data_IF_986127150323
#
_entry.id   IF_986127150323
#
_cell.length_a   1.000
_cell.length_b   1.000
_cell.length_c   1.000
_cell.angle_alpha   90.00
_cell.angle_beta   90.00
_cell.angle_gamma   90.00
#
_symmetry.space_group_name_H-M   'P 1'
#
loop_
_entity.id
_entity.type
_entity.pdbx_description
1 polymer ?
#
# COMPACT_ATOMS: atom_id res chain seq x y z
N UNK A 1 25.90 -11.67 -16.80
CA UNK A 1 24.90 -12.56 -15.88
C UNK A 1 24.19 -12.85 -16.76
N UNK A 2 23.56 -13.82 -16.43
CA UNK A 2 22.37 -14.77 -17.55
C UNK A 2 21.04 -14.14 -17.87
N UNK A 3 20.80 -14.34 -18.43
CA UNK A 3 19.73 -13.43 -19.51
C UNK A 3 18.55 -14.46 -18.92
N UNK A 4 17.22 -14.11 -18.83
CA UNK A 4 15.89 -15.08 -19.10
C UNK A 4 15.04 -14.29 -19.54
N UNK A 5 14.54 -15.47 -20.67
CA UNK A 5 13.28 -14.81 -21.48
C UNK A 5 11.81 -15.56 -20.92
N UNK A 6 10.29 -14.26 -20.46
CA UNK A 6 9.51 -15.30 -20.60
C UNK A 6 8.40 -14.42 -21.67
N UNK A 7 7.88 -15.96 -22.17
CA UNK A 7 7.43 -16.28 -23.45
C UNK A 7 6.06 -16.81 -23.54
N UNK A 8 5.48 -16.37 -24.36
CA UNK A 8 4.22 -17.29 -24.77
C UNK A 8 2.94 -16.69 -23.64
N UNK A 9 3.07 -15.06 -23.41
CA UNK A 9 2.43 -14.46 -22.84
C UNK A 9 1.27 -13.97 -23.33
N UNK A 10 -0.06 -14.20 -23.55
CA UNK A 10 -1.34 -13.98 -23.80
C UNK A 10 -1.52 -12.42 -24.05
N UNK A 11 -1.65 -11.75 -22.66
CA UNK A 11 -1.29 -10.37 -21.96
C UNK A 11 -0.18 -9.95 -21.17
N UNK A 12 0.51 -9.30 -22.25
CA UNK A 12 1.35 -8.24 -20.63
C UNK A 12 0.97 -6.69 -20.65
N UNK A 13 1.13 -6.91 -18.82
CA UNK A 13 0.46 -5.36 -18.49
C UNK A 13 2.17 -4.44 -18.50
N UNK A 14 2.34 -3.55 -19.35
CA UNK A 14 3.73 -2.92 -19.01
C UNK A 14 3.56 -1.84 -17.99
N UNK A 15 2.17 -0.76 -17.80
CA UNK A 15 2.65 0.15 -17.16
C UNK A 15 3.41 1.42 -17.69
N UNK A 16 3.68 1.38 -19.08
CA UNK A 16 4.51 2.07 -20.05
C UNK A 16 4.12 3.57 -20.10
N UNK A 17 4.79 4.66 -19.21
CA UNK A 17 4.24 5.64 -18.75
C UNK A 17 4.41 6.65 -20.82
N UNK A 18 5.26 6.24 -21.51
CA UNK A 18 5.15 6.59 -22.82
C UNK A 18 3.95 6.37 -23.43
N UNK A 19 3.22 5.41 -23.09
CA UNK A 19 1.64 5.26 -23.56
C UNK A 19 0.49 5.29 -23.09
N UNK A 20 0.63 6.19 -21.82
CA UNK A 20 -0.72 6.85 -20.87
C UNK A 20 -1.77 7.20 -21.44
N UNK A 21 -1.60 7.89 -22.34
CA UNK A 21 -2.72 8.98 -22.94
C UNK A 21 -3.63 7.75 -24.01
N UNK A 22 -2.97 6.74 -24.48
CA UNK A 22 -3.65 5.94 -25.53
C UNK A 22 -4.23 4.68 -24.93
N UNK A 23 -2.84 3.82 -24.13
CA UNK A 23 -3.46 2.37 -23.04
C UNK A 23 -2.83 2.81 -21.63
N UNK A 24 -3.78 2.87 -20.83
CA UNK A 24 -2.62 3.46 -19.73
C UNK A 24 -1.76 2.16 -19.17
N UNK A 25 -2.22 0.97 -19.54
CA UNK A 25 -1.79 -0.45 -18.98
C UNK A 25 -0.42 -0.59 -19.74
N UNK A 26 -0.16 -0.35 -20.93
CA UNK A 26 0.40 -0.39 -21.70
C UNK A 26 0.37 -1.94 -22.24
N UNK A 27 -0.65 -2.35 -22.78
CA UNK A 27 -1.27 -3.78 -23.03
C UNK A 27 -0.35 -4.12 -24.37
N UNK A 28 0.60 -5.65 -23.97
CA UNK A 28 1.37 -6.27 -25.27
C UNK A 28 0.54 -7.44 -25.49
N UNK A 29 0.00 -8.03 -26.43
CA UNK A 29 -0.33 -8.65 -26.84
C UNK A 29 0.97 -10.21 -27.31
N UNK A 30 0.34 -11.20 -27.29
CA UNK A 30 1.59 -12.38 -27.59
C UNK A 30 2.75 -11.74 -27.22
N UNK A 31 2.94 -11.55 -25.88
CA UNK A 31 4.33 -11.00 -25.55
C UNK A 31 5.42 -11.50 -25.16
N UNK A 32 6.26 -11.44 -25.03
CA UNK A 32 7.78 -12.15 -24.06
C UNK A 32 8.05 -10.38 -23.44
N UNK A 33 8.86 -10.79 -22.30
CA UNK A 33 9.62 -10.13 -21.48
C UNK A 33 11.42 -10.64 -20.76
N UNK A 34 12.02 -9.65 -21.11
CA UNK A 34 13.54 -10.29 -20.59
C UNK A 34 13.83 -10.20 -19.75
N UNK A 35 14.38 -10.79 -18.46
CA UNK A 35 14.57 -10.41 -17.06
C UNK A 35 16.59 -10.81 -16.87
N UNK A 36 17.63 -9.38 -16.95
CA UNK A 36 19.24 -9.23 -16.72
C UNK A 36 19.29 -9.43 -15.45
N UNK A 37 19.52 -10.05 -14.64
CA UNK A 37 20.02 -9.68 -12.85
C UNK A 37 18.38 -9.46 -12.17
N UNK A 38 18.43 -8.51 -11.74
CA UNK A 38 17.52 -7.69 -11.11
C UNK A 38 16.24 -6.55 -11.88
N UNK A 39 16.75 -6.74 -13.24
CA UNK A 39 16.31 -5.84 -14.10
C UNK A 39 15.56 -6.28 -15.14
N UNK A 40 14.14 -5.92 -15.81
CA UNK A 40 13.54 -5.62 -17.39
C UNK A 40 15.25 -5.11 -17.70
N UNK A 41 14.84 -5.73 -18.79
CA UNK A 41 16.09 -5.32 -20.36
C UNK A 41 15.20 -5.49 -21.25
N UNK A 42 13.70 -5.97 -21.68
CA UNK A 42 13.44 -5.78 -22.80
C UNK A 42 11.99 -6.16 -22.49
N UNK A 43 11.02 -5.87 -23.09
CA UNK A 43 9.66 -6.04 -23.30
C UNK A 43 8.91 -6.11 -24.86
N UNK A 44 8.16 -6.68 -25.16
CA UNK A 44 7.80 -6.29 -26.47
C UNK A 44 6.88 -7.56 -27.26
N UNK A 45 5.91 -8.17 -28.60
CA UNK A 45 5.38 -9.11 -29.38
C UNK A 45 6.79 -10.50 -29.14
N UNK A 46 5.87 -11.72 -28.35
CA UNK A 46 6.97 -12.65 -28.49
C UNK A 46 8.03 -13.01 -29.73
N UNK A 47 7.95 -12.51 -31.33
CA UNK A 47 8.28 -12.89 -32.28
C UNK A 47 9.71 -12.17 -32.15
N UNK A 48 9.89 -11.05 -31.41
CA UNK A 48 10.94 -10.06 -31.67
C UNK A 48 11.34 -10.42 -30.20
N UNK A 49 11.49 -11.02 -29.40
CA UNK A 49 12.22 -11.42 -28.00
C UNK A 49 13.63 -11.81 -28.63
N UNK A 50 14.55 -10.83 -28.35
CA UNK A 50 15.83 -11.28 -28.37
C UNK A 50 16.22 -12.95 -27.47
N UNK A 51 17.28 -13.25 -28.31
CA UNK A 51 18.32 -14.44 -27.57
C UNK A 51 18.48 -14.73 -26.32
N UNK A 52 18.12 -15.53 -25.64
CA UNK A 52 18.43 -15.33 -23.46
C UNK A 52 18.98 -16.68 -23.45
N UNK A 53 20.17 -17.14 -22.50
CA UNK A 53 20.75 -18.16 -22.01
C UNK A 53 18.93 -18.86 -21.40
N UNK A 54 18.40 -18.47 -20.61
CA UNK A 54 16.87 -19.48 -20.16
C UNK A 54 15.73 -18.56 -20.45
N UNK A 55 14.85 -19.78 -20.93
CA UNK A 55 13.28 -19.32 -20.80
C UNK A 55 12.31 -20.14 -20.15
N UNK A 56 11.41 -19.30 -19.75
CA UNK A 56 10.36 -19.67 -19.18
C UNK A 56 9.15 -19.40 -20.13
N UNK A 57 8.03 -20.62 -20.03
CA UNK A 57 7.01 -20.65 -20.80
C UNK A 57 5.73 -20.17 -20.14
N UNK A 58 5.13 -18.60 -20.54
CA UNK A 58 3.92 -18.39 -19.48
C UNK A 58 2.91 -19.15 -19.75
N UNK A 59 2.99 -20.23 -21.00
CA UNK A 59 1.61 -20.91 -21.62
C UNK A 59 0.47 -20.34 -21.88
N UNK A 60 0.37 -19.31 -22.42
CA UNK A 60 -0.11 -18.41 -23.05
C UNK A 60 -1.39 -17.66 -21.75
N UNK A 61 -0.44 -17.31 -20.35
CA UNK A 61 -1.10 -16.68 -19.66
C UNK A 61 -0.60 -15.30 -19.36
N UNK A 62 -1.04 -14.31 -18.34
CA UNK A 62 -1.14 -13.00 -18.28
C UNK A 62 -0.20 -12.77 -17.25
N UNK A 63 1.28 -11.96 -17.88
CA UNK A 63 1.56 -11.35 -16.82
C UNK A 63 2.00 -9.51 -16.17
N UNK A 64 2.13 -9.32 -15.19
CA UNK A 64 2.05 -7.98 -14.85
C UNK A 64 2.87 -7.32 -13.99
N UNK A 65 3.06 -6.17 -13.94
CA UNK A 65 4.04 -5.69 -12.70
C UNK A 65 3.58 -6.74 -11.46
N UNK A 66 4.47 -6.37 -10.47
CA UNK A 66 4.53 -7.12 -9.14
C UNK A 66 3.59 -5.53 -8.42
N UNK A 67 2.17 -6.33 -7.53
CA UNK A 67 2.10 -5.45 -7.26
C UNK A 67 2.51 -4.64 -5.84
N UNK A 68 2.07 -3.22 -6.20
CA UNK A 68 2.75 -2.59 -4.93
C UNK A 68 1.86 -2.15 -3.73
N UNK A 69 1.76 -2.58 -2.56
CA UNK A 69 1.40 -2.14 -1.01
C UNK A 69 1.72 -1.42 -0.74
N UNK A 70 1.26 0.40 -0.93
CA UNK A 70 1.84 1.58 -0.42
C UNK A 70 1.01 2.11 0.78
N UNK A 71 0.69 0.82 1.64
CA UNK A 71 -0.29 1.42 2.95
C UNK A 71 -0.19 0.14 3.76
N UNK A 72 -0.06 -0.47 4.85
CA UNK A 72 0.07 -1.37 5.89
C UNK A 72 0.59 -1.47 7.04
N UNK A 73 -0.07 -1.81 8.10
CA UNK A 73 0.42 -2.10 9.32
C UNK A 73 0.99 -3.78 10.03
N UNK A 74 1.83 -3.84 9.42
CA UNK A 74 2.01 -5.35 9.76
C UNK A 74 2.85 -5.77 10.70
N UNK A 75 3.46 -4.90 11.65
CA UNK A 75 4.54 -4.82 13.02
C UNK A 75 3.17 -4.51 13.81
N UNK A 76 2.28 -5.72 14.41
CA UNK A 76 1.48 -6.37 15.54
C UNK A 76 1.97 -7.46 16.25
N UNK A 77 1.34 -7.45 17.33
CA UNK A 77 0.55 -8.78 17.63
C UNK A 77 -0.96 -8.49 18.13
N UNK A 78 -1.11 -9.70 18.87
CA UNK A 78 -2.33 -9.95 19.02
C UNK A 78 -3.52 -10.19 18.21
N UNK A 79 -4.64 -10.52 18.64
CA UNK A 79 -6.01 -10.99 17.87
C UNK A 79 -7.19 -10.22 18.04
N UNK A 80 -8.13 -9.63 16.65
CA UNK A 80 -9.20 -8.63 17.06
C UNK A 80 -10.64 -9.64 16.18
N UNK A 81 -10.50 -10.69 16.42
CA UNK A 81 -11.71 -11.70 15.61
C UNK A 81 -12.62 -11.38 16.34
N UNK A 82 -12.78 -11.03 17.95
CA UNK A 82 -13.98 -11.01 18.48
C UNK A 82 -14.38 -9.62 18.38
N UNK A 83 -13.62 -8.58 18.13
CA UNK A 83 -14.22 -7.53 17.56
C UNK A 83 -14.76 -7.16 16.47
N UNK A 84 -14.00 -7.88 15.39
CA UNK A 84 -14.66 -8.47 13.99
C UNK A 84 -16.22 -8.81 14.08
N UNK A 85 -15.88 -10.05 15.25
CA UNK A 85 -17.42 -10.50 15.06
C UNK A 85 -18.88 -9.53 15.83
N UNK A 86 -18.29 -9.15 16.89
CA UNK A 86 -19.07 -8.18 16.97
C UNK A 86 -19.47 -7.17 16.51
N UNK A 87 -18.80 -6.59 15.64
CA UNK A 87 -19.11 -5.32 14.37
C UNK A 87 -19.83 -6.32 13.48
N UNK A 88 -19.68 -7.71 12.99
CA UNK A 88 -20.24 -8.21 12.07
C UNK A 88 -22.41 -8.67 12.28
N UNK A 89 -21.98 -8.44 14.09
CA UNK A 89 -23.43 -8.93 14.38
C UNK A 89 -24.38 -7.49 15.14
N UNK A 90 -23.47 -6.44 14.35
CA UNK A 90 -24.75 -5.36 14.17
C UNK A 90 -23.71 -3.91 14.89
N UNK A 91 -22.77 -4.06 15.90
CA UNK A 91 -21.97 -3.29 16.04
C UNK A 91 -20.99 -2.36 15.35
N UNK A 92 -21.41 -1.29 15.81
CA UNK A 92 -20.59 -0.08 14.47
C UNK A 92 -19.20 -0.23 15.34
N UNK A 93 -18.48 -0.32 13.93
CA UNK A 93 -16.46 0.39 14.22
C UNK A 93 -16.71 1.21 15.45
N UNK A 94 -15.84 1.43 16.21
CA UNK A 94 -15.26 2.11 16.94
C UNK A 94 -13.51 2.11 17.02
N UNK A 95 -12.80 3.28 16.74
CA UNK A 95 -10.85 3.55 16.61
C UNK A 95 -10.74 2.86 18.55
N UNK A 96 -11.40 2.67 19.30
CA UNK A 96 -11.59 1.96 20.65
C UNK A 96 -10.53 1.06 20.92
N UNK A 97 -10.56 -0.18 19.78
CA UNK A 97 -10.18 -1.52 19.86
C UNK A 97 -8.73 -1.79 19.43
N UNK A 98 -7.81 -0.26 19.04
CA UNK A 98 -6.40 -0.33 18.67
C UNK A 98 -5.84 -0.45 19.75
N UNK A 99 -6.85 -0.42 21.45
CA UNK A 99 -5.58 -0.14 22.42
C UNK A 99 -5.35 -1.33 23.06
N UNK A 100 -6.43 -2.71 22.39
CA UNK A 100 -5.90 -4.28 22.27
C UNK A 100 -4.54 -4.50 22.05
N UNK A 101 -4.82 -3.51 20.70
CA UNK A 101 -3.38 -4.72 19.83
C UNK A 101 -2.14 -3.61 20.61
N UNK A 102 -2.42 -2.74 20.82
CA UNK A 102 -1.76 -2.13 21.46
C UNK A 102 -0.60 -2.52 22.54
N UNK A 103 -1.66 -3.24 23.70
CA UNK A 103 -1.08 -3.84 25.00
C UNK A 103 -0.34 -5.34 24.42
N UNK A 104 -0.67 -5.77 23.47
CA UNK A 104 -0.14 -6.87 22.73
C UNK A 104 1.00 -6.77 22.18
N UNK A 105 1.24 -6.07 21.63
CA UNK A 105 2.11 -5.46 20.53
C UNK A 105 3.47 -5.37 21.75
N UNK A 106 3.11 -4.17 22.74
CA UNK A 106 4.58 -4.03 24.15
C UNK A 106 4.98 -4.97 24.79
N UNK A 107 3.75 -6.22 25.08
CA UNK A 107 4.16 -7.33 25.70
C UNK A 107 4.99 -8.54 25.46
N UNK A 108 4.73 -8.47 23.58
CA UNK A 108 5.22 -9.09 22.61
C UNK A 108 6.96 -8.95 22.50
N UNK A 109 7.61 -10.14 22.49
CA UNK A 109 9.04 -10.15 21.75
C UNK A 109 9.29 -9.83 20.72
N UNK A 110 10.65 -9.31 20.60
CA UNK A 110 10.73 -9.02 18.88
C UNK A 110 11.15 -10.14 17.74
N UNK A 111 11.05 -11.30 18.45
CA UNK A 111 11.29 -12.93 17.92
C UNK A 111 9.25 -12.85 17.39
N UNK A 112 8.70 -12.66 18.02
CA UNK A 112 7.56 -13.07 18.19
C UNK A 112 6.95 -12.05 16.67
N UNK A 113 7.18 -10.46 17.32
CA UNK A 113 6.57 -9.36 15.70
C UNK A 113 7.87 -10.18 14.50
N UNK A 114 8.48 -10.42 15.11
CA UNK A 114 9.56 -10.38 13.32
C UNK A 114 8.77 -11.72 12.42
N UNK A 115 8.29 -12.35 13.23
CA UNK A 115 8.30 -13.96 12.49
C UNK A 115 6.47 -13.58 12.68
N UNK A 116 5.53 -12.64 12.95
CA UNK A 116 4.50 -12.22 12.31
C UNK A 116 4.89 -11.34 10.87
N UNK A 117 5.51 -10.44 11.50
CA UNK A 117 5.72 -9.56 10.12
C UNK A 117 6.19 -10.34 8.97
N UNK A 118 7.08 -11.54 9.08
CA UNK A 118 7.42 -12.24 8.26
C UNK A 118 6.46 -13.50 7.37
N UNK A 119 5.58 -14.05 8.34
CA UNK A 119 4.42 -14.76 7.79
C UNK A 119 3.75 -13.36 7.02
N UNK A 120 3.35 -12.33 6.98
CA UNK A 120 2.24 -11.30 6.53
C UNK A 120 2.87 -10.98 5.07
N UNK A 121 4.26 -10.43 4.76
CA UNK A 121 4.90 -10.33 3.78
C UNK A 121 5.25 -11.73 3.02
N UNK A 122 5.09 -12.94 3.81
CA UNK A 122 5.09 -14.21 2.45
C UNK A 122 3.90 -14.33 2.04
N UNK A 123 2.45 -13.93 3.26
CA UNK A 123 1.19 -14.24 2.44
C UNK A 123 1.17 -13.36 1.36
N UNK A 124 1.45 -11.76 1.44
CA UNK A 124 1.32 -10.80 0.47
C UNK A 124 2.43 -11.22 -1.05
N UNK A 125 3.34 -12.07 -0.57
CA UNK A 125 4.39 -12.01 -1.54
C UNK A 125 3.69 -13.40 -2.27
N UNK A 126 3.03 -14.68 -2.13
CA UNK A 126 2.15 -15.79 -2.47
C UNK A 126 0.99 -15.04 -3.18
N UNK A 127 0.66 -13.79 -3.00
CA UNK A 127 -0.64 -13.09 -3.84
C UNK A 127 0.07 -12.24 -4.79
N UNK A 128 1.52 -11.81 -5.12
CA UNK A 128 2.05 -10.99 -6.24
C UNK A 128 2.41 -9.65 -5.47
N UNK A 129 2.12 -9.58 -4.31
CA UNK A 129 3.15 -8.17 -3.72
C UNK A 129 4.63 -8.40 -3.68
N UNK A 130 5.40 -7.46 -4.51
CA UNK A 130 6.81 -7.76 -4.86
C UNK A 130 7.36 -6.38 -4.20
N UNK A 131 6.23 -5.39 -3.68
CA UNK A 131 6.52 -4.09 -2.73
C UNK A 131 6.07 -3.54 -1.84
N UNK A 132 6.02 -3.88 -0.70
CA UNK A 132 5.31 -2.93 0.12
C UNK A 132 5.94 -2.04 1.19
N UNK A 133 5.16 -1.50 1.85
CA UNK A 133 5.40 -0.08 2.96
C UNK A 133 4.64 -0.85 4.07
N UNK A 134 5.45 -0.55 5.59
CA UNK A 134 4.56 -0.89 6.90
C UNK A 134 5.11 0.06 7.23
N UNK A 135 4.22 0.76 8.46
CA UNK A 135 4.24 1.38 9.65
C UNK A 135 4.47 0.60 10.66
N UNK A 136 4.85 1.78 11.77
CA UNK A 136 5.14 1.49 13.05
C UNK A 136 3.55 2.35 13.85
N UNK A 137 2.98 2.19 14.96
CA UNK A 137 2.17 2.92 15.45
C UNK A 137 1.18 1.77 16.56
N UNK A 138 1.91 0.63 17.12
CA UNK A 138 0.82 0.03 18.02
C UNK A 138 2.26 0.33 18.99
N UNK A 139 2.98 0.89 19.09
CA UNK A 139 4.35 0.76 20.23
C UNK A 139 3.47 2.28 21.14
N UNK A 140 3.51 2.99 20.66
CA UNK A 140 2.98 4.50 20.97
C UNK A 140 4.04 4.69 22.21
N UNK A 141 5.42 4.84 22.59
CA UNK A 141 6.28 4.74 22.89
C UNK A 141 7.52 4.94 22.36
N UNK A 142 8.36 5.74 22.86
CA UNK A 142 9.75 5.84 22.10
C UNK A 142 10.66 4.87 21.74
N UNK A 143 10.42 3.91 22.16
CA UNK A 143 11.47 2.09 22.59
C UNK A 143 10.29 1.71 21.54
N UNK A 144 9.22 1.29 21.63
CA UNK A 144 8.48 0.34 20.99
C UNK A 144 8.36 0.76 19.70
N UNK A 145 8.00 2.22 19.17
CA UNK A 145 8.08 2.62 18.19
C UNK A 145 9.44 2.59 17.28
N UNK A 146 10.38 2.61 17.65
CA UNK A 146 11.60 3.01 17.33
C UNK A 146 12.13 1.10 17.44
N UNK A 147 11.32 0.24 17.99
CA UNK A 147 11.63 -1.24 18.21
C UNK A 147 10.98 -1.48 16.80
N UNK A 148 9.76 -1.28 16.54
CA UNK A 148 8.94 -1.72 15.38
C UNK A 148 9.86 -1.10 14.02
N UNK A 149 10.02 0.06 13.81
CA UNK A 149 10.59 0.75 12.99
C UNK A 149 12.21 0.06 12.69
N UNK A 150 12.83 -0.57 13.30
CA UNK A 150 13.98 -1.04 13.43
C UNK A 150 13.67 -2.47 12.59
N UNK A 151 12.10 -3.45 13.18
CA UNK A 151 12.28 -4.62 12.59
C UNK A 151 11.82 -4.92 11.62
N UNK A 152 10.78 -3.63 11.06
CA UNK A 152 10.61 -3.54 9.64
C UNK A 152 11.32 -2.74 8.87
N UNK A 153 12.62 -2.38 8.91
CA UNK A 153 13.68 -2.06 8.14
C UNK A 153 14.64 -2.91 7.66
N UNK A 154 14.35 -4.24 8.23
CA UNK A 154 15.29 -5.11 7.67
C UNK A 154 13.92 -6.43 6.71
N UNK A 155 13.18 -5.25 6.39
CA UNK A 155 12.51 -6.41 5.19
C UNK A 155 12.11 -5.24 3.76
N UNK A 156 12.20 -3.74 3.91
CA UNK A 156 11.59 -3.21 3.30
C UNK A 156 12.27 -1.54 3.66
N UNK A 157 12.20 -1.54 2.27
CA UNK A 157 13.28 0.37 2.74
C UNK A 157 11.73 1.64 2.81
N UNK A 158 11.04 0.90 2.61
CA UNK A 158 9.38 2.09 2.70
C UNK A 158 8.95 2.10 4.03
N UNK A 159 9.74 1.94 5.18
CA UNK A 159 9.09 2.21 6.71
C UNK A 159 8.51 3.54 7.20
N UNK A 160 7.45 3.75 7.77
CA UNK A 160 7.01 4.41 8.34
C UNK A 160 6.56 5.06 9.54
N UNK A 161 7.11 5.98 9.75
CA UNK A 161 6.97 6.25 11.53
C UNK A 161 5.17 6.98 11.58
N UNK A 162 4.60 6.36 12.49
CA UNK A 162 3.38 6.54 12.81
C UNK A 162 3.33 6.25 14.39
N UNK A 163 4.08 7.34 14.96
CA UNK A 163 3.62 7.44 16.79
C UNK A 163 2.42 8.63 16.79
N UNK A 164 1.95 9.23 15.36
CA UNK A 164 0.57 10.09 15.64
C UNK A 164 -0.65 9.13 15.09
N UNK A 165 -0.32 7.91 15.68
CA UNK A 165 -1.48 6.80 15.17
C UNK A 165 -2.76 7.09 16.14
N UNK A 166 -3.01 7.06 17.61
CA UNK A 166 -3.76 7.36 18.72
C UNK A 166 -3.18 8.06 19.54
N UNK A 167 -3.62 8.89 20.57
CA UNK A 167 -2.77 9.69 21.90
C UNK A 167 -2.90 8.11 22.87
N UNK A 168 -1.17 8.29 23.02
CA UNK A 168 -1.35 7.12 24.36
C UNK A 168 -2.40 6.81 25.50
N UNK A 169 -2.14 5.61 26.25
CA UNK A 169 -3.03 6.08 26.80
C UNK A 169 -2.54 6.59 28.29
N UNK A 170 -1.22 6.63 28.50
CA UNK A 170 -0.87 7.15 29.35
C UNK A 170 -0.70 8.67 29.26
N UNK A 171 -1.09 9.13 28.26
CA UNK A 171 -1.06 10.53 27.81
C UNK A 171 -3.12 11.21 27.97
N UNK A 172 -3.87 10.29 28.38
CA UNK A 172 -5.40 10.23 27.99
C UNK A 172 -5.37 11.77 28.56
N UNK A 173 -5.29 12.20 29.73
CA UNK A 173 -5.16 13.36 30.01
C UNK A 173 -4.17 14.82 29.86
N UNK A 174 -3.44 14.35 28.74
CA UNK A 174 -2.77 14.69 28.37
C UNK A 174 -1.74 14.86 26.98
N UNK A 175 -3.39 15.30 25.53
CA UNK A 175 -3.02 14.87 24.66
C UNK A 175 -1.42 16.02 24.06
N UNK A 176 -1.61 17.04 24.45
CA UNK A 176 -0.17 17.93 23.82
C UNK A 176 0.57 17.44 24.20
N UNK A 177 1.03 16.76 25.48
CA UNK A 177 2.30 16.39 26.00
C UNK A 177 2.76 15.12 24.92
N UNK A 178 1.98 14.56 24.66
CA UNK A 178 2.17 13.52 23.69
C UNK A 178 2.54 13.71 22.24
N UNK A 179 1.78 14.79 21.69
CA UNK A 179 2.09 15.85 20.63
C UNK A 179 3.30 16.37 20.68
N UNK A 180 3.66 16.57 21.73
CA UNK A 180 5.20 16.83 22.08
C UNK A 180 6.23 15.79 21.80
N UNK A 181 5.97 14.79 22.61
CA UNK A 181 6.71 13.73 22.60
C UNK A 181 6.61 12.90 21.02
N UNK A 182 5.55 12.89 20.67
CA UNK A 182 5.56 12.07 18.86
C UNK A 182 6.56 13.15 17.99
N UNK A 183 6.62 14.81 18.63
CA UNK A 183 7.25 15.55 17.66
C UNK A 183 8.83 15.68 18.06
N UNK A 184 9.04 15.19 19.22
CA UNK A 184 10.62 15.48 19.77
C UNK A 184 11.13 14.23 19.97
N UNK A 185 11.18 13.40 21.33
CA UNK A 185 12.19 12.17 21.77
C UNK A 185 11.60 11.27 20.62
N UNK A 186 10.51 10.81 20.49
CA UNK A 186 10.03 9.83 19.80
C UNK A 186 10.57 10.04 18.37
N UNK A 187 10.14 10.93 17.83
CA UNK A 187 10.38 11.94 16.33
C UNK A 187 11.75 10.59 16.37
N UNK A 188 13.18 11.50 17.19
CA UNK A 188 14.50 11.78 16.88
C UNK A 188 14.82 10.47 17.37
N UNK A 189 14.38 9.05 18.06
CA UNK A 189 14.37 8.02 18.18
C UNK A 189 14.30 6.91 16.95
N UNK A 190 13.15 7.49 16.24
CA UNK A 190 12.79 6.69 15.23
C UNK A 190 13.31 7.09 13.52
N UNK A 191 13.03 8.37 13.32
CA UNK A 191 13.78 9.36 12.51
C UNK A 191 14.56 8.34 11.34
N UNK A 192 15.67 8.23 12.46
CA UNK A 192 16.71 7.38 11.55
C UNK A 192 16.45 6.06 10.83
N UNK A 193 15.52 5.39 11.29
CA UNK A 193 14.76 4.06 10.65
C UNK A 193 13.69 3.68 9.67
N UNK A 194 12.84 5.36 9.41
CA UNK A 194 11.78 5.82 8.78
C UNK A 194 12.15 6.15 7.30
N UNK A 195 11.73 6.04 6.29
CA UNK A 195 11.58 6.64 5.38
C UNK A 195 10.32 8.02 5.22
N UNK A 196 9.53 7.58 6.01
CA UNK A 196 7.84 8.68 5.83
C UNK A 196 7.73 8.51 7.85
N UNK A 197 7.01 9.95 7.44
CA UNK A 197 6.21 10.28 8.91
C UNK A 197 4.58 10.14 8.26
N UNK A 198 3.38 9.57 9.16
CA UNK A 198 2.60 9.44 8.89
C UNK A 198 1.68 9.95 10.49
N UNK A 199 0.35 10.51 10.43
CA UNK A 199 -0.40 10.62 11.25
C UNK A 199 -2.00 10.66 10.89
N UNK A 200 -2.66 10.05 12.25
CA UNK A 200 -4.06 9.93 11.66
C UNK A 200 -4.34 11.39 11.97
N UNK A 201 -5.11 11.80 10.73
CA UNK A 201 -5.95 12.91 11.02
C UNK A 201 -7.37 12.97 10.86
N UNK A 202 -8.26 12.49 12.11
CA UNK A 202 -9.11 12.01 12.22
C UNK A 202 -10.17 12.57 13.51
N UNK A 203 -11.34 12.72 13.74
CA UNK A 203 -12.28 12.61 14.50
C UNK A 203 -11.88 11.68 15.48
N UNK A 204 -11.29 12.11 17.11
CA UNK A 204 -10.85 11.08 18.06
C UNK A 204 -9.47 10.33 18.15
N UNK A 205 -8.92 11.21 16.64
CA UNK A 205 -7.62 10.90 17.32
C UNK A 205 -7.14 12.59 17.36
N UNK A 206 -6.17 12.63 15.95
CA UNK A 206 -5.39 13.82 16.04
C UNK A 206 -6.13 14.70 14.91
N UNK A 207 -6.28 16.05 15.49
CA UNK A 207 -6.76 17.68 14.71
C UNK A 207 -5.95 18.21 13.58
N UNK A 208 -6.48 18.92 13.08
CA UNK A 208 -5.73 19.66 11.77
C UNK A 208 -4.16 20.30 12.03
N UNK A 209 -4.45 20.96 13.18
CA UNK A 209 -3.13 21.27 13.90
C UNK A 209 -2.01 20.37 14.59
N UNK A 210 -2.71 19.44 15.38
CA UNK A 210 -1.86 18.30 15.42
C UNK A 210 -1.18 17.84 14.61
N UNK A 211 -1.84 17.30 13.78
CA UNK A 211 -1.13 16.80 12.22
C UNK A 211 -0.42 17.21 11.13
N UNK A 212 -0.50 18.81 11.26
CA UNK A 212 0.34 19.58 10.86
C UNK A 212 1.67 19.69 12.02
N UNK A 213 1.63 19.67 12.98
CA UNK A 213 2.86 19.73 13.92
C UNK A 213 3.85 18.57 13.61
N UNK A 214 3.35 17.37 13.62
CA UNK A 214 3.59 15.98 13.43
C UNK A 214 4.49 15.98 12.24
N UNK A 215 3.23 16.05 11.08
CA UNK A 215 4.28 15.70 9.31
C UNK A 215 4.98 17.21 9.33
N UNK A 216 5.46 18.18 9.71
CA UNK A 216 6.25 19.50 9.80
C UNK A 216 7.42 18.89 10.66
N UNK A 217 7.51 18.40 11.85
CA UNK A 217 8.53 18.18 12.53
C UNK A 217 9.02 16.53 11.73
N UNK A 218 8.60 16.05 10.98
CA UNK A 218 9.04 14.80 10.45
C UNK A 218 9.81 15.02 9.11
N UNK A 219 9.22 16.21 8.05
CA UNK A 219 9.45 16.91 6.97
C UNK A 219 11.15 17.70 7.69
N UNK A 220 11.40 18.27 8.85
CA UNK A 220 12.11 19.11 9.68
C UNK A 220 13.28 17.78 9.26
N UNK A 221 12.95 16.36 9.61
CA UNK A 221 13.80 15.76 9.55
C UNK A 221 14.24 14.87 8.64
N UNK A 222 13.95 15.17 7.54
CA UNK A 222 14.07 14.89 6.29
C UNK A 222 13.34 13.45 5.74
N UNK A 223 12.05 13.29 6.93
CA UNK A 223 10.97 12.39 6.44
C UNK A 223 10.35 12.90 5.28
N UNK A 224 9.36 11.67 4.66
CA UNK A 224 8.36 12.19 3.30
C UNK A 224 6.97 12.41 3.80
N UNK A 225 6.12 13.32 4.21
CA UNK A 225 4.68 12.94 4.78
C UNK A 225 3.83 12.30 3.72
N UNK A 226 2.94 11.45 4.42
CA UNK A 226 2.09 10.49 4.55
C UNK A 226 0.46 11.31 5.48
N UNK A 227 -0.51 10.64 5.15
CA UNK A 227 -1.51 10.74 6.26
C UNK A 227 -2.93 10.48 5.62
N UNK A 228 -3.16 9.67 6.82
CA UNK A 228 -4.17 8.71 7.32
C UNK A 228 -5.75 10.12 6.71
N UNK A 229 -6.73 10.14 6.08
CA UNK A 229 -7.36 11.46 5.72
C UNK A 229 -8.59 10.90 5.64
N UNK A 230 -10.03 11.49 6.21
CA UNK A 230 -11.27 11.50 5.75
C UNK A 230 -11.37 9.85 5.55
N UNK A 231 -11.11 9.26 6.82
CA UNK A 231 -11.51 7.76 6.34
C UNK A 231 -13.04 7.59 7.71
N UNK A 232 -13.68 8.53 8.27
CA UNK A 232 -14.99 8.18 9.49
C UNK A 232 -15.48 9.43 9.57
N UNK A 233 -15.01 10.06 8.82
CA UNK A 233 -15.71 11.47 8.47
C UNK A 233 -14.83 12.96 7.50
N UNK A 234 -15.52 13.84 7.10
CA UNK A 234 -15.23 14.45 6.42
C UNK A 234 -14.58 15.71 7.37
N UNK A 235 -12.88 16.24 7.37
CA UNK A 235 -11.90 16.62 7.90
C UNK A 235 -10.85 16.93 7.11
N UNK A 236 -10.03 18.08 7.47
CA UNK A 236 -9.27 19.02 7.02
C UNK A 236 -7.65 17.94 6.38
N UNK A 237 -7.85 16.59 6.79
CA UNK A 237 -6.55 16.14 6.10
C UNK A 237 -6.13 15.81 4.92
N UNK A 238 -7.20 15.84 3.86
CA UNK A 238 -6.43 15.79 2.38
C UNK A 238 -5.94 17.10 2.31
N UNK A 239 -6.50 18.29 2.48
CA UNK A 239 -6.38 19.73 2.50
C UNK A 239 -5.31 19.72 2.47
N UNK A 240 -5.11 19.38 3.90
CA UNK A 240 -3.16 19.43 4.47
C UNK A 240 -2.68 18.20 4.37
N UNK A 241 -2.65 17.42 3.23
CA UNK A 241 -1.68 16.34 2.43
C UNK A 241 -1.38 17.30 1.76
N UNK A 242 -2.59 17.57 0.45
CA UNK A 242 -1.93 18.40 -0.45
C UNK A 242 -1.14 19.88 -0.13
N UNK A 243 -1.20 20.55 1.35
CA UNK A 243 -0.67 21.92 1.36
C UNK A 243 0.77 21.27 1.85
N UNK A 244 1.50 20.12 2.24
CA UNK A 244 2.24 19.79 2.67
C UNK A 244 3.28 19.13 1.81
N UNK A 245 2.48 19.13 0.64
CA UNK A 245 3.59 17.78 -0.52
C UNK A 245 3.96 16.62 -0.06
N UNK A 246 2.10 15.91 0.78
CA UNK A 246 2.79 14.54 1.45
C UNK A 246 2.22 13.82 0.02
N UNK A 247 3.50 12.34 -0.15
CA UNK A 247 3.01 11.46 -0.83
C UNK A 247 2.06 11.02 -1.24
N UNK A 248 0.83 10.86 0.09
CA UNK A 248 -0.65 9.97 -0.35
C UNK A 248 -1.41 10.72 0.98
N UNK A 249 -2.61 10.92 0.65
CA UNK A 249 -3.67 10.92 1.33
C UNK A 249 -4.16 9.40 1.10
N UNK A 250 -3.74 8.97 2.68
CA UNK A 250 -4.91 7.35 2.49
C UNK A 250 -6.05 7.13 3.21
N UNK A 251 -7.03 6.22 2.89
CA UNK A 251 -8.58 6.01 2.79
C UNK A 251 -9.62 6.88 1.91
N UNK A 252 -9.30 8.32 2.40
CA UNK A 252 -10.28 9.02 1.20
C UNK A 252 -11.71 9.10 1.22
N UNK A 253 -12.08 8.22 2.35
CA UNK A 253 -14.08 8.05 2.03
C UNK A 253 -14.79 9.12 2.23
N UNK A 254 -14.43 10.01 3.08
CA UNK A 254 -15.41 11.09 3.02
C UNK A 254 -14.56 12.23 2.55
N UNK A 255 -15.15 12.79 1.21
CA UNK A 255 -14.12 13.96 0.54
C UNK A 255 -15.63 14.91 -0.13
N UNK A 256 -15.40 16.11 0.16
CA UNK A 256 -15.49 17.49 -0.24
C UNK A 256 -15.25 17.60 -2.22
N UNK A 257 -15.97 18.53 -2.68
CA UNK A 257 -15.45 18.76 -4.21
C UNK A 257 -14.22 19.55 -3.81
N UNK A 258 -14.14 20.35 -3.13
CA UNK A 258 -12.39 20.81 -2.99
C UNK A 258 -11.41 20.03 -2.23
N UNK A 259 -11.98 18.69 -1.96
CA UNK A 259 -10.60 17.68 -1.90
C UNK A 259 -10.33 16.93 -2.86
N UNK A 260 -11.34 16.62 -3.79
CA UNK A 260 -11.44 16.46 -4.96
C UNK A 260 -10.54 17.00 -5.83
N UNK A 261 -10.91 18.33 -6.01
CA UNK A 261 -10.31 19.15 -7.23
C UNK A 261 -8.29 19.38 -6.26
N UNK A 262 -8.50 19.22 -4.74
CA UNK A 262 -7.41 19.68 -5.04
C UNK A 262 -6.15 18.56 -4.73
N UNK A 263 -6.95 17.37 -4.76
CA UNK A 263 -5.98 16.12 -5.24
C UNK A 263 -5.86 16.09 -6.35
N UNK A 264 -6.85 16.20 -7.57
CA UNK A 264 -6.47 16.33 -8.81
C UNK A 264 -5.45 17.44 -9.34
N UNK A 265 -5.03 18.44 -8.70
CA UNK A 265 -4.45 19.00 -8.99
C UNK A 265 -2.72 19.27 -8.48
N UNK A 266 -2.48 17.97 -8.05
CA UNK A 266 -1.47 18.04 -6.98
C UNK A 266 -0.30 16.57 -7.36
N UNK A 267 0.22 16.28 -6.64
CA UNK A 267 1.31 15.20 -6.67
C UNK A 267 0.80 14.45 -5.33
N UNK A 268 -0.21 14.93 -4.97
CA UNK A 268 -0.79 13.81 -3.59
C UNK A 268 -1.39 13.03 -3.95
N UNK A 269 -1.17 11.70 -4.04
CA UNK A 269 -1.71 10.05 -4.55
C UNK A 269 -3.13 9.97 -3.51
N UNK A 270 -4.49 9.92 -3.83
CA UNK A 270 -5.23 8.98 -3.02
C UNK A 270 -5.28 7.52 -2.90
N UNK A 271 -4.70 7.23 -1.95
CA UNK A 271 -4.59 5.89 -1.71
C UNK A 271 -6.10 5.40 -1.42
N UNK A 272 -6.95 4.11 -1.88
CA UNK A 272 -7.99 3.88 -1.28
C UNK A 272 -7.62 2.57 -0.84
N UNK A 273 -8.42 2.36 0.69
CA UNK A 273 -7.58 1.19 1.35
C UNK A 273 -9.03 0.13 1.71
N UNK A 274 -10.14 -0.70 -0.03
CA UNK A 274 -11.09 -1.32 0.04
C UNK A 274 -11.30 -2.18 1.31
N UNK A 275 -10.36 -2.90 1.87
CA UNK A 275 -10.52 -4.09 2.65
C UNK A 275 -10.99 -3.27 4.08
N UNK A 276 -10.41 -1.93 4.26
CA UNK A 276 -11.06 -1.46 5.59
C UNK A 276 -12.57 -1.24 5.45
N UNK A 277 -13.11 -0.88 4.41
CA UNK A 277 -14.67 -0.94 4.09
C UNK A 277 -15.26 -1.63 4.07
N UNK A 278 -14.53 -3.02 3.33
CA UNK A 278 -15.46 -4.72 3.24
C UNK A 278 -15.31 -4.57 4.95
N UNK A 279 -14.47 -4.30 5.86
CA UNK A 279 -14.38 -5.40 7.25
C UNK A 279 -15.35 -4.37 8.08
N UNK A 280 -15.12 -3.18 7.79
CA UNK A 280 -16.19 -2.20 8.63
C UNK A 280 -17.65 -2.12 8.27
N UNK A 281 -17.75 -2.47 7.31
CA UNK A 281 -19.00 -1.85 6.55
C UNK A 281 -19.35 -0.33 6.63
N UNK A 282 -18.35 0.18 6.69
CA UNK A 282 -18.38 1.41 5.92
C UNK A 282 -18.97 1.81 4.78
N UNK A 283 -19.05 3.30 4.30
CA UNK A 283 -19.25 3.50 2.73
C UNK A 283 -18.05 3.70 2.02
N UNK A 284 -18.02 3.02 0.72
CA UNK A 284 -17.08 3.10 0.06
C UNK A 284 -16.87 4.09 -0.38
N UNK A 285 -15.50 4.24 -0.61
CA UNK A 285 -15.13 5.50 -1.48
C UNK A 285 -15.17 6.00 -2.92
N UNK A 286 -15.25 6.84 -3.07
CA UNK A 286 -16.02 7.72 -4.62
C UNK A 286 -14.66 7.25 -5.40
N UNK A 287 -13.88 6.54 -6.20
CA UNK A 287 -12.84 6.10 -6.76
C UNK A 287 -13.34 6.58 -8.37
N UNK A 288 -14.38 6.67 -8.73
CA UNK A 288 -14.75 7.03 -10.13
C UNK A 288 -14.76 8.60 -9.92
N UNK A 289 -15.10 8.95 -9.38
CA UNK A 289 -15.10 10.50 -9.23
C UNK A 289 -13.57 11.19 -8.69
N UNK A 290 -13.02 10.78 -7.94
CA UNK A 290 -11.31 11.04 -8.69
C UNK A 290 -10.67 10.56 -9.43
N UNK A 291 -10.82 9.54 -10.32
CA UNK A 291 -10.10 9.44 -11.62
C UNK A 291 -10.92 10.14 -13.12
N UNK A 292 -12.73 10.33 -12.73
CA UNK A 292 -12.38 11.49 -13.68
C UNK A 292 -12.59 13.13 -13.49
N UNK A 293 -12.19 13.24 -12.09
CA UNK A 293 -11.59 14.70 -11.92
C UNK A 293 -9.94 15.00 -12.13
N UNK A 294 -8.95 13.57 -12.23
CA UNK A 294 -7.71 13.14 -13.22
C UNK A 294 -6.98 12.80 -12.03
N UNK A 295 -7.42 12.87 -10.44
CA UNK A 295 -6.78 12.55 -9.50
C UNK A 295 -6.13 11.02 -10.04
N UNK A 296 -4.25 11.08 -9.22
CA UNK A 296 -3.82 9.76 -9.27
C UNK A 296 -4.61 9.16 -7.59
N UNK A 297 -4.62 7.79 -8.41
CA UNK A 297 -5.59 7.02 -7.29
C UNK A 297 -4.32 5.40 -7.15
N UNK A 298 -4.07 5.15 -5.80
CA UNK A 298 -3.48 3.93 -5.47
C UNK A 298 -4.76 3.00 -4.81
N UNK A 299 -4.48 1.78 -5.10
CA UNK A 299 -4.84 0.91 -4.26
C UNK A 299 -4.35 -0.07 -3.20
N UNK A 300 -4.43 -0.11 -2.10
CA UNK A 300 -3.35 -0.65 -0.73
C UNK A 300 -4.78 -1.50 0.08
N UNK A 301 -3.82 -2.65 0.53
CA UNK A 301 -4.29 -3.27 1.48
C UNK A 301 -4.61 -2.42 2.89
N UNK A 302 -4.22 -2.02 3.73
CA UNK A 302 -4.24 -2.00 4.89
C UNK A 302 -4.13 -2.60 5.82
N UNK A 303 -3.42 -3.80 5.26
CA UNK A 303 -3.13 -4.38 6.02
C UNK A 303 -3.13 -4.88 7.88
N UNK A 304 -3.78 -4.76 8.93
CA UNK A 304 -4.09 -4.46 9.79
C UNK A 304 -5.16 -5.63 10.92
N UNK A 305 -4.92 -5.38 12.17
CA UNK A 305 -5.75 -6.62 12.94
C UNK A 305 -7.41 -5.91 12.77
N UNK A 306 -7.35 -4.26 13.24
CA UNK A 306 -8.48 -3.55 13.39
C UNK A 306 -9.63 -3.47 12.14
N UNK A 307 -9.24 -3.03 11.23
CA UNK A 307 -10.11 -2.11 10.17
C UNK A 307 -9.43 -3.17 8.78
N UNK A 308 -8.78 -4.15 8.86
CA UNK A 308 -8.40 -4.28 7.04
C UNK A 308 -7.32 -5.60 7.49
N UNK A 309 -7.72 -6.69 7.89
CA UNK A 309 -6.93 -8.06 7.73
C UNK A 309 -6.76 -8.85 6.93
N UNK A 310 -6.66 -8.44 5.75
CA UNK A 310 -5.98 -8.73 4.48
C UNK A 310 -4.87 -8.54 3.77
N UNK A 311 -3.84 -9.65 3.97
CA UNK A 311 -2.54 -9.12 2.97
C UNK A 311 -2.79 -9.23 1.44
N UNK A 312 -3.66 -8.99 0.69
CA UNK A 312 -4.12 -9.89 -0.30
C UNK A 312 -5.11 -8.40 -1.52
N UNK A 313 -3.78 -8.29 -2.05
CA UNK A 313 -3.75 -6.77 -3.18
C UNK A 313 -4.96 -7.15 -4.39
N UNK A 314 -5.24 -8.00 -4.67
CA UNK A 314 -5.68 -9.13 -5.57
C UNK A 314 -7.34 -8.99 -5.19
N UNK A 315 -7.55 -9.16 -3.87
CA UNK A 315 -8.92 -8.70 -3.10
C UNK A 315 -9.12 -7.48 -3.35
N UNK A 316 -8.24 -6.80 -2.88
CA UNK A 316 -8.47 -5.24 -3.02
C UNK A 316 -9.13 -4.70 -4.18
N UNK A 317 -8.30 -5.22 -5.37
CA UNK A 317 -8.64 -4.93 -6.81
C UNK A 317 -10.07 -5.45 -7.22
N UNK A 318 -10.33 -6.40 -6.64
CA UNK A 318 -12.48 -7.20 -6.80
C UNK A 318 -12.98 -6.09 -6.05
N UNK A 319 -12.69 -5.59 -5.20
CA UNK A 319 -13.56 -5.25 -4.07
C UNK A 319 -13.81 -3.31 -5.18
N UNK A 320 -12.78 -2.74 -5.34
CA UNK A 320 -12.68 -1.67 -6.01
C UNK A 320 -13.36 -1.81 -7.23
N UNK A 321 -13.03 -2.85 -7.95
CA UNK A 321 -14.22 -2.80 -9.26
C UNK A 321 -15.40 -3.30 -9.14
N UNK A 322 -15.97 -3.96 -8.20
CA UNK A 322 -17.06 -3.93 -8.33
C UNK A 322 -17.89 -3.15 -7.09
N UNK A 323 -17.26 -2.34 -6.00
CA UNK A 323 -18.04 -1.69 -5.32
C UNK A 323 -17.45 0.04 -5.63
N UNK A 324 -16.34 0.31 -6.21
CA UNK A 324 -15.93 1.88 -6.04
C UNK A 324 -15.65 2.26 -7.21
N UNK A 325 -16.57 1.42 -8.40
CA UNK A 325 -16.70 2.06 -9.88
C UNK A 325 -15.70 2.35 -10.76
N UNK A 326 -14.10 1.15 -10.17
CA UNK A 326 -13.62 1.50 -10.93
C UNK A 326 -13.25 0.46 -12.31
N UNK A 327 -12.51 0.28 -13.41
CA UNK A 327 -12.87 -0.47 -14.23
C UNK A 327 -11.23 -1.70 -13.88
N UNK A 328 -11.56 -2.74 -14.39
CA UNK A 328 -10.40 -3.82 -14.40
C UNK A 328 -8.93 -3.41 -14.66
N UNK A 329 -8.78 -2.27 -15.35
CA UNK A 329 -7.45 -1.84 -16.57
C UNK A 329 -7.10 -0.65 -14.66
N UNK A 330 -8.28 0.40 -14.94
CA UNK A 330 -7.76 1.09 -13.38
C UNK A 330 -7.45 0.37 -12.16
N UNK A 331 -8.36 -0.70 -11.75
CA UNK A 331 -7.58 -1.02 -10.69
C UNK A 331 -6.58 -1.88 -10.57
N UNK A 332 -6.09 -2.76 -11.79
CA UNK A 332 -4.55 -3.07 -12.07
C UNK A 332 -3.49 -2.01 -11.85
N UNK A 333 -4.00 -0.95 -12.54
CA UNK A 333 -2.49 0.51 -12.71
C UNK A 333 -2.77 0.85 -11.05
N UNK A 334 -3.79 1.28 -10.04
CA UNK A 334 -3.74 1.57 -9.04
C UNK A 334 -3.01 0.53 -7.96
N UNK A 335 -3.38 -0.47 -8.07
CA UNK A 335 -2.03 -1.83 -7.25
C UNK A 335 -1.13 -1.82 -7.49
N UNK A 336 -0.51 -1.13 -8.77
CA UNK A 336 0.57 -1.18 -9.55
C UNK A 336 1.29 -0.04 -9.72
N UNK A 337 1.64 0.99 -10.76
CA UNK A 337 1.74 1.99 -10.86
C UNK A 337 1.22 3.05 -9.94
N UNK A 338 -0.23 2.83 -9.69
CA UNK A 338 -0.50 4.11 -8.59
C UNK A 338 0.02 3.65 -7.38
N UNK A 339 0.24 2.71 -6.65
CA UNK A 339 1.48 1.90 -5.27
C UNK A 339 2.42 2.80 -6.04
N UNK A 340 3.05 2.46 -6.90
CA UNK A 340 4.52 2.76 -6.81
C UNK A 340 4.74 4.61 -6.73
N UNK A 341 3.87 5.55 -7.40
CA UNK A 341 3.29 6.87 -7.26
C UNK A 341 3.03 7.14 -6.14
N UNK A 342 2.42 6.24 -4.84
CA UNK A 342 1.98 6.39 -3.76
C UNK A 342 3.37 6.52 -2.42
N UNK A 343 4.31 5.94 -3.51
CA UNK A 343 5.82 5.52 -2.58
C UNK A 343 6.62 6.16 -3.26
N UNK A 344 6.21 7.24 -4.49
CA UNK A 344 7.47 8.35 -4.91
C UNK A 344 8.02 7.49 -5.49
N UNK A 345 8.27 6.50 -6.16
CA UNK A 345 9.04 5.25 -6.75
C UNK A 345 8.31 4.67 -8.34
N UNK A 346 9.71 4.72 -9.09
CA UNK A 346 9.78 4.79 -10.83
C UNK A 346 10.21 3.49 -11.25
N UNK A 347 10.44 2.92 -10.10
CA UNK A 347 11.35 1.78 -10.34
C UNK A 347 10.75 0.49 -10.12
N UNK A 348 9.47 0.92 -9.81
CA UNK A 348 8.57 -0.81 -9.80
C UNK A 348 7.26 -0.58 -9.82
N UNK A 349 6.35 -1.34 -10.03
CA UNK A 349 5.14 -0.73 -10.43
C UNK A 349 4.77 -1.24 -11.93
N UNK A 350 5.47 -1.51 -12.69
CA UNK A 350 5.56 -1.58 -14.44
C UNK A 350 7.03 -2.45 -14.70
N UNK A 351 7.00 -2.35 -16.26
CA UNK A 351 7.54 -3.44 -16.99
C UNK A 351 8.43 -2.86 -18.29
N UNK A 352 9.46 -1.80 -18.11
CA UNK A 352 9.90 -1.47 -18.70
C UNK A 352 11.19 -1.58 -18.89
N UNK A 353 12.43 -1.56 -19.77
CA UNK A 353 14.06 -1.37 -19.62
C UNK A 353 13.65 -0.73 -18.49
N UNK A 354 15.23 -1.31 -17.73
CA UNK A 354 15.98 -0.70 -16.56
C UNK A 354 15.07 -0.45 -15.46
N UNK A 355 13.76 -0.86 -14.79
CA UNK A 355 13.19 -0.94 -13.66
C UNK A 355 13.29 -2.52 -13.43
N UNK A 356 13.20 -2.75 -11.82
CA UNK A 356 13.29 -3.78 -11.18
C UNK A 356 12.31 -4.98 -12.04
N UNK A 357 13.08 -6.24 -12.17
CA UNK A 357 12.03 -7.49 -12.67
C UNK A 357 11.09 -8.01 -11.31
N UNK A 358 10.02 -7.06 -10.94
CA UNK A 358 9.20 -7.35 -10.63
C UNK A 358 7.77 -7.90 -10.94
N UNK A 359 7.59 -9.21 -11.31
CA UNK A 359 6.92 -9.59 -11.60
C UNK A 359 5.75 -10.85 -11.43
N UNK A 360 4.13 -10.72 -11.77
CA UNK A 360 3.73 -12.00 -11.54
C UNK A 360 2.70 -12.42 -12.63
N UNK A 361 2.67 -13.97 -12.59
CA UNK A 361 2.49 -14.86 -13.28
C UNK A 361 0.56 -14.81 -13.12
N UNK A 362 -0.15 -14.72 -14.11
CA UNK A 362 -1.56 -15.27 -13.59
C UNK A 362 -2.32 -16.92 -14.10
N UNK A 363 -2.63 -16.94 -13.45
CA UNK A 363 -3.17 -18.37 -14.29
C UNK A 363 -4.84 -18.05 -14.80
N UNK A 364 -4.39 -17.18 -15.47
CA UNK A 364 -5.45 -16.78 -16.43
C UNK A 364 -5.09 -15.96 -17.43
N UNK A 365 -5.31 -15.88 -18.72
CA UNK A 365 -4.82 -15.22 -20.19
C UNK A 365 -5.46 -13.24 -20.06
N UNK A 366 -5.71 -12.82 -18.87
CA UNK A 366 -5.73 -11.79 -18.82
C UNK A 366 -6.08 -11.09 -17.47
N UNK A 367 -5.32 -9.91 -16.72
CA UNK A 367 -5.79 -9.39 -15.78
C UNK A 367 -7.15 -9.24 -15.38
N UNK A 368 -7.97 -8.92 -16.15
CA UNK A 368 -9.53 -9.14 -16.14
C UNK A 368 -9.67 -10.28 -14.97
N UNK A 369 -9.42 -11.20 -15.38
CA UNK A 369 -9.77 -12.05 -14.14
C UNK A 369 -9.41 -12.15 -12.93
N UNK A 370 -8.51 -10.86 -11.99
CA UNK A 370 -8.15 -10.61 -10.69
C UNK A 370 -10.20 -9.76 -9.91
N UNK A 371 -10.26 -9.12 -11.16
CA UNK A 371 -11.78 -8.91 -10.29
C UNK A 371 -13.11 -9.73 -10.75
N UNK A 372 -13.00 -10.45 -12.22
CA UNK A 372 -14.30 -11.55 -13.09
C UNK A 372 -13.93 -12.58 -11.84
N UNK A 373 -12.70 -13.26 -11.29
CA UNK A 373 -12.72 -14.31 -10.65
C UNK A 373 -12.40 -14.34 -8.86
N UNK A 374 -13.44 -13.42 -8.00
CA UNK A 374 -12.72 -12.77 -7.07
C UNK A 374 -12.44 -13.75 -6.17
N UNK A 375 -11.49 -14.25 -5.31
CA UNK A 375 -11.52 -15.29 -4.25
C UNK A 375 -10.38 -16.37 -4.61
N UNK A 376 -10.47 -16.48 -5.73
CA UNK A 376 -9.71 -17.72 -6.52
C UNK A 376 -8.38 -17.03 -6.48
N UNK A 377 -7.40 -18.49 -6.35
CA UNK A 377 -5.38 -18.15 -6.14
C UNK A 377 -5.27 -18.26 -7.71
N UNK A 378 -5.13 -17.03 -8.26
CA UNK A 378 -4.76 -17.14 -9.65
C UNK A 378 -3.27 -16.54 -9.96
N UNK A 379 -2.79 -16.40 -8.73
CA UNK A 379 -0.76 -15.95 -9.12
C UNK A 379 -0.82 -17.48 -8.76
N UNK A 380 0.26 -17.47 -9.82
CA UNK A 380 1.38 -18.81 -10.13
C UNK A 380 2.46 -18.45 -10.22
N UNK A 381 3.02 -17.46 -10.58
CA UNK A 381 4.62 -17.09 -10.42
C UNK A 381 4.56 -16.05 -9.92
N UNK A 382 5.85 -15.73 -9.13
CA UNK A 382 6.20 -14.50 -8.64
C UNK A 382 7.62 -13.95 -8.69
N UNK A 383 8.28 -13.06 -9.35
CA UNK A 383 9.46 -12.99 -9.73
C UNK A 383 9.45 -11.61 -8.70
N UNK A 384 10.52 -11.29 -8.11
CA UNK A 384 11.01 -10.14 -6.42
C UNK A 384 12.38 -9.86 -7.41
N UNK A 385 12.73 -8.72 -7.76
CA UNK A 385 13.88 -8.56 -8.19
C UNK A 385 14.80 -10.02 -9.22
N UNK A 386 14.05 -10.27 -10.13
CA UNK A 386 14.59 -11.20 -10.96
C UNK A 386 14.50 -12.47 -10.26
N UNK A 387 14.51 -12.52 -9.12
CA UNK A 387 14.46 -14.26 -8.30
C UNK A 387 13.32 -14.41 -8.54
N UNK A 388 12.61 -15.77 -8.76
CA UNK A 388 11.29 -16.59 -8.60
C UNK A 388 11.19 -16.77 -7.60
N UNK A 389 10.40 -16.56 -6.84
CA UNK A 389 9.77 -16.73 -5.60
C UNK A 389 8.63 -18.00 -4.98
N UNK A 390 7.82 -17.77 -6.29
CA UNK A 390 6.40 -18.33 -6.23
C UNK A 390 6.28 -19.69 -7.22
#
# INVERSE_FOLDING_TARGET
MSATVITNIATLVTNDPSLRDSDPLGLVRDAAVVIEGDRVVWTGGSSKAPATDNRVDAGGRAVLPGFVDSHSHLVFAGDRTEEFNARMSGRPYSAGGIRTTVAATRAAGDADLEANLTRYLTEALRQGTTTFETKSGYGLTVEDEARALRLAARHTDEVTYLGGHIVAPEFADDPAGYVSLVTGDMLNACAPHARWIDVFCEKGAFDGDQARAVLTAGKAKGLHPRIHANQLSYGPGVQLAVELDAASADHCTHLTDADVDALANSSTVATLLPGAEFSTRAAWPDARRLLDAGATVALSTDCNPGSSFTSSVPFCVALAVRDMGMTPDEAVWAATAGGAAALRRTDVGRLVPGVYADLVLLDAPSHVHLAYRPGVPLVTGVWRRGVREV
#
